data_IF_363612075351
#
_entry.id   IF_363612075351
#
_cell.length_a   1.000
_cell.length_b   1.000
_cell.length_c   1.000
_cell.angle_alpha   90.00
_cell.angle_beta   90.00
_cell.angle_gamma   90.00
#
_symmetry.space_group_name_H-M   'P 1'
#
loop_
_entity.id
_entity.type
_entity.pdbx_description
1 polymer ?
#
# COMPACT_ATOMS: atom_id res chain seq x y z
N UNK A 1 3.71 12.00 20.50
CA UNK A 1 4.15 12.83 19.43
C UNK A 1 3.11 13.60 18.21
N UNK A 2 2.56 12.45 17.84
CA UNK A 2 0.67 13.23 16.99
C UNK A 2 -0.27 13.86 17.59
N UNK A 3 -0.42 13.68 18.63
CA UNK A 3 -1.68 14.40 19.38
C UNK A 3 -0.95 16.03 19.49
N UNK A 4 -0.06 16.21 19.94
CA UNK A 4 0.66 17.42 20.13
C UNK A 4 0.94 18.20 19.12
N UNK A 5 1.43 17.88 17.74
CA UNK A 5 1.59 18.40 16.61
C UNK A 5 0.43 18.47 15.90
N UNK A 6 -0.46 17.38 16.50
CA UNK A 6 -2.11 17.86 15.32
C UNK A 6 -3.18 18.47 15.97
N UNK A 7 -2.63 18.93 17.44
CA UNK A 7 -3.50 19.84 18.61
C UNK A 7 -2.51 21.31 17.84
N UNK A 8 -1.66 21.30 17.93
CA UNK A 8 -0.79 22.32 17.59
C UNK A 8 -1.36 22.78 16.40
N UNK A 9 -1.24 22.13 15.53
CA UNK A 9 -1.79 22.46 13.96
C UNK A 9 -3.41 22.58 13.88
N UNK A 10 -4.01 22.89 14.92
CA UNK A 10 -5.68 23.50 14.89
C UNK A 10 -5.37 24.41 15.29
N UNK A 11 -4.20 25.25 16.15
CA UNK A 11 -4.47 26.26 16.42
C UNK A 11 -4.29 27.59 15.54
N UNK A 12 -5.19 28.58 15.25
CA UNK A 12 -4.89 29.69 14.29
C UNK A 12 -3.46 30.84 14.84
N UNK A 13 -2.60 30.96 15.86
CA UNK A 13 -1.92 31.42 16.06
C UNK A 13 -0.31 30.74 15.98
N UNK A 14 -0.35 29.72 15.62
CA UNK A 14 0.81 28.43 15.43
C UNK A 14 0.32 28.67 13.58
N UNK A 15 -0.56 28.26 13.30
CA UNK A 15 -0.56 28.42 11.61
C UNK A 15 -0.39 29.78 10.94
N UNK A 16 -0.39 31.27 11.53
CA UNK A 16 0.33 32.07 11.35
C UNK A 16 1.76 32.32 11.66
N UNK A 17 2.12 31.71 12.54
CA UNK A 17 3.85 31.74 12.85
C UNK A 17 4.23 30.77 11.54
N UNK A 18 3.94 29.73 11.40
CA UNK A 18 4.09 28.70 10.50
C UNK A 18 3.98 29.29 9.10
N UNK A 19 3.08 30.19 8.62
CA UNK A 19 3.00 31.03 7.49
C UNK A 19 4.09 31.53 7.18
N UNK A 20 4.66 32.66 8.57
CA UNK A 20 5.49 33.35 8.52
C UNK A 20 6.75 32.74 8.31
N UNK A 21 7.45 32.29 9.16
CA UNK A 21 8.49 31.10 8.78
C UNK A 21 8.45 30.11 7.92
N UNK A 22 7.71 29.21 7.54
CA UNK A 22 7.88 27.85 6.53
C UNK A 22 7.08 28.46 5.65
N UNK A 23 6.27 29.25 5.43
CA UNK A 23 5.42 29.53 3.84
C UNK A 23 4.19 28.81 3.83
N UNK A 24 3.82 27.94 4.75
CA UNK A 24 2.59 27.11 4.49
C UNK A 24 1.46 28.33 5.54
N UNK A 25 0.62 28.73 4.68
CA UNK A 25 -0.67 29.43 4.56
C UNK A 25 -1.19 28.87 5.71
N UNK A 26 -1.71 30.17 6.42
CA UNK A 26 -2.33 29.58 7.75
C UNK A 26 -3.88 28.64 7.64
N UNK A 27 -4.38 28.82 6.45
CA UNK A 27 -5.78 28.19 5.77
C UNK A 27 -5.37 26.81 5.34
N UNK A 28 -4.02 26.86 4.91
CA UNK A 28 -4.12 25.46 4.76
C UNK A 28 -4.15 24.15 5.27
N UNK A 29 -5.28 23.00 4.24
CA UNK A 29 -5.22 21.79 4.97
C UNK A 29 -3.90 21.08 5.68
N UNK A 30 -4.17 21.12 6.89
CA UNK A 30 -2.57 20.09 6.97
C UNK A 30 -3.17 18.39 7.66
N UNK A 31 -2.27 17.60 7.25
CA UNK A 31 -2.97 16.02 7.27
C UNK A 31 -2.91 16.04 9.11
N UNK A 32 -3.91 15.32 9.06
CA UNK A 32 -3.74 14.31 10.56
C UNK A 32 -2.68 13.68 10.79
N UNK A 33 -1.74 13.57 11.75
CA UNK A 33 -0.88 12.79 11.64
C UNK A 33 -1.33 11.48 12.54
N UNK A 34 -0.92 9.91 11.91
CA UNK A 34 -1.39 8.93 13.17
C UNK A 34 -0.32 8.51 13.60
N UNK A 35 -0.16 8.19 14.75
CA UNK A 35 0.89 7.73 15.69
C UNK A 35 0.68 5.94 15.33
N UNK A 36 -0.56 5.30 15.26
CA UNK A 36 -0.68 4.10 15.49
C UNK A 36 -0.31 3.50 13.84
N UNK A 37 0.53 2.94 13.16
CA UNK A 37 0.50 2.74 12.02
C UNK A 37 -0.09 1.02 11.90
N UNK A 38 -0.59 1.05 10.72
CA UNK A 38 -0.98 -0.09 9.99
C UNK A 38 -0.68 -1.11 10.42
N UNK A 39 0.80 -1.26 10.41
CA UNK A 39 1.19 -2.53 10.95
C UNK A 39 1.15 -2.71 12.35
N UNK A 40 1.11 -1.79 13.23
CA UNK A 40 0.70 -1.72 14.83
C UNK A 40 -0.28 -2.40 15.24
N UNK A 41 -1.50 -1.43 14.25
CA UNK A 41 -3.19 -1.86 14.16
C UNK A 41 -3.32 -3.46 13.64
N UNK A 42 -2.59 -3.90 12.95
CA UNK A 42 -2.74 -5.32 12.19
C UNK A 42 -1.78 -6.39 13.01
N UNK A 43 -0.63 -6.30 14.05
CA UNK A 43 -0.23 -7.50 14.44
C UNK A 43 -1.00 -8.12 15.37
N UNK A 44 -1.74 -7.66 15.93
CA UNK A 44 -2.83 -8.90 16.66
C UNK A 44 -3.88 -8.88 15.55
N UNK A 45 -4.07 -8.75 14.97
CA UNK A 45 -5.30 -8.88 13.81
C UNK A 45 -5.53 -10.53 13.29
N UNK A 46 -6.79 -11.13 13.80
CA UNK A 46 -7.06 -12.38 13.46
C UNK A 46 -7.25 -12.78 11.65
N UNK A 47 -5.84 -12.71 11.51
CA UNK A 47 -6.23 -13.03 9.49
C UNK A 47 -7.01 -14.81 9.66
N UNK A 48 -7.25 -14.36 8.36
CA UNK A 48 -8.12 -15.81 8.02
C UNK A 48 -6.95 -16.64 7.46
N UNK A 49 -6.85 -18.22 7.82
CA UNK A 49 -6.33 -18.80 7.52
C UNK A 49 -5.94 -19.17 5.78
N UNK A 50 -4.57 -19.13 5.16
CA UNK A 50 -4.11 -18.99 3.99
C UNK A 50 -4.49 -20.02 3.61
N UNK A 51 -4.55 -21.12 3.87
CA UNK A 51 -5.00 -22.34 3.53
C UNK A 51 -6.21 -22.55 2.55
N UNK A 52 -7.65 -21.63 3.12
CA UNK A 52 -8.71 -21.35 2.81
C UNK A 52 -8.71 -20.70 1.21
N UNK A 53 -7.38 -19.99 1.10
CA UNK A 53 -7.68 -19.24 -0.01
C UNK A 53 -8.06 -20.22 -1.74
N UNK A 54 -8.76 -19.91 -2.42
CA UNK A 54 -9.00 -20.15 -3.58
C UNK A 54 -8.78 -19.34 -4.90
N UNK A 55 -8.36 -19.64 -6.26
CA UNK A 55 -7.62 -19.16 -6.88
C UNK A 55 -9.19 -18.41 -7.83
N UNK A 56 -9.52 -17.28 -8.21
CA UNK A 56 -10.70 -16.82 -9.14
C UNK A 56 -10.27 -16.24 -10.57
N UNK A 57 -10.16 -16.77 -11.31
CA UNK A 57 -9.48 -15.95 -12.53
C UNK A 57 -8.16 -15.91 -12.72
N UNK A 58 -7.52 -14.54 -13.17
CA UNK A 58 -6.20 -14.28 -12.61
C UNK A 58 -5.75 -14.12 -11.27
N UNK A 59 -6.23 -14.58 -10.15
CA UNK A 59 -6.10 -14.40 -8.71
C UNK A 59 -6.01 -15.69 -8.09
N UNK A 60 -5.16 -15.77 -7.40
CA UNK A 60 -5.03 -16.86 -5.92
C UNK A 60 -5.66 -17.08 -4.99
N UNK A 61 -6.43 -15.88 -4.67
CA UNK A 61 -7.58 -15.49 -3.45
C UNK A 61 -6.99 -15.50 -2.30
N UNK A 62 -5.75 -15.00 -2.17
CA UNK A 62 -4.93 -14.29 -0.71
C UNK A 62 -3.75 -13.50 -1.09
N UNK A 63 -3.78 -12.29 -0.19
CA UNK A 63 -3.30 -11.00 -0.52
C UNK A 63 -2.20 -10.80 0.65
N UNK A 64 -0.86 -10.40 -0.73
CA UNK A 64 0.07 -9.72 0.66
C UNK A 64 -0.41 -8.09 0.38
N UNK A 65 -0.59 -7.58 1.45
CA UNK A 65 -0.40 -6.24 1.17
C UNK A 65 0.51 -5.06 1.50
N UNK A 66 1.38 -4.56 0.61
CA UNK A 66 2.32 -3.25 0.43
C UNK A 66 1.75 -2.51 1.17
N UNK A 67 1.73 -1.94 2.37
CA UNK A 67 0.63 -1.27 3.35
C UNK A 67 1.41 0.32 2.72
N UNK A 68 2.36 0.66 1.86
CA UNK A 68 2.85 1.97 1.42
C UNK A 68 3.32 2.81 2.89
N UNK A 69 4.40 3.75 2.19
CA UNK A 69 4.40 5.21 3.27
C UNK A 69 2.96 5.55 3.21
N UNK A 70 1.86 5.87 2.88
CA UNK A 70 0.69 6.64 3.21
C UNK A 70 -0.16 5.81 3.85
N UNK A 71 -0.71 4.51 3.88
CA UNK A 71 -1.65 3.94 4.57
C UNK A 71 -0.91 3.32 5.72
N UNK A 72 0.54 2.77 5.67
CA UNK A 72 1.22 3.04 7.03
C UNK A 72 0.99 3.72 8.07
N UNK A 73 1.37 5.00 7.51
CA UNK A 73 1.70 6.21 8.48
C UNK A 73 1.01 7.39 8.62
N UNK A 74 0.07 7.39 7.32
CA UNK A 74 -0.88 8.72 7.56
C UNK A 74 -1.86 8.65 7.44
N UNK A 75 -2.77 7.46 6.69
CA UNK A 75 -4.08 7.10 6.51
C UNK A 75 -4.19 5.45 6.89
N UNK A 76 -3.43 4.71 8.19
CA UNK A 76 -3.95 3.45 8.12
C UNK A 76 -5.21 2.84 8.34
N UNK A 77 -6.51 3.80 8.73
CA UNK A 77 -7.60 3.68 8.84
C UNK A 77 -7.87 3.04 7.43
N UNK A 78 -7.22 3.54 5.98
CA UNK A 78 -7.90 2.97 4.62
C UNK A 78 -7.46 1.34 4.58
N UNK A 79 -6.25 1.78 5.04
CA UNK A 79 -5.68 -0.31 5.04
C UNK A 79 -6.26 -0.86 5.81
N UNK A 80 -6.99 -0.66 7.05
CA UNK A 80 -7.27 -1.39 7.70
C UNK A 80 -9.00 -1.61 7.01
N UNK A 81 -9.65 -0.68 6.50
CA UNK A 81 -10.73 -0.67 5.65
C UNK A 81 -10.87 -1.77 4.29
N UNK A 82 -9.58 -1.37 3.33
CA UNK A 82 -9.43 -2.39 2.57
C UNK A 82 -9.08 -3.82 3.39
N UNK A 83 -8.65 -4.23 4.16
CA UNK A 83 -8.04 -5.46 4.56
C UNK A 83 -9.58 -5.90 4.79
N UNK A 84 -10.97 -5.47 5.66
CA UNK A 84 -12.15 -5.44 5.89
C UNK A 84 -12.97 -6.17 4.91
N UNK A 85 -12.64 -5.44 3.71
CA UNK A 85 -13.29 -5.68 2.82
C UNK A 85 -13.09 -7.01 1.91
N UNK A 86 -11.49 -7.23 1.92
CA UNK A 86 -10.57 -8.75 1.42
C UNK A 86 -11.04 -9.69 2.46
N UNK A 87 -11.68 -9.48 3.52
CA UNK A 87 -11.36 -10.31 4.35
C UNK A 87 -13.09 -11.20 4.68
N UNK A 88 -14.03 -9.77 4.16
CA UNK A 88 -15.20 -10.18 3.88
C UNK A 88 -15.65 -11.09 2.63
N UNK A 89 -14.56 -11.26 1.99
CA UNK A 89 -14.42 -12.10 0.87
C UNK A 89 -14.12 -13.14 0.70
N UNK A 90 -13.44 -13.39 2.06
CA UNK A 90 -12.91 -14.54 2.04
C UNK A 90 -11.49 -14.72 1.72
N UNK A 91 -10.79 -13.14 1.18
CA UNK A 91 -9.33 -13.26 0.86
C UNK A 91 -8.40 -13.56 1.64
N UNK A 92 -7.74 -14.56 2.07
CA UNK A 92 -6.44 -13.83 3.41
C UNK A 92 -5.66 -12.96 3.40
N UNK A 93 -5.43 -12.16 4.28
CA UNK A 93 -4.31 -11.11 3.85
C UNK A 93 -3.29 -11.02 5.24
N UNK A 94 -1.95 -11.02 4.46
CA UNK A 94 -0.76 -10.67 5.25
C UNK A 94 -0.18 -9.68 4.79
N UNK A 95 0.97 -9.11 5.64
CA UNK A 95 1.68 -7.39 5.59
C UNK A 95 2.80 -7.68 4.75
N UNK A 96 3.27 -7.59 3.66
CA UNK A 96 4.64 -7.32 3.31
C UNK A 96 5.21 -7.14 4.43
N UNK A 97 6.52 -8.06 5.35
CA UNK A 97 7.15 -7.47 6.16
C UNK A 97 8.34 -6.31 6.34
N UNK A 98 8.72 -5.87 5.34
CA UNK A 98 9.75 -4.91 5.11
C UNK A 98 8.92 -4.68 4.11
N UNK A 99 9.24 -2.85 4.20
CA UNK A 99 8.51 -2.55 3.17
C UNK A 99 9.31 -1.08 3.21
N UNK A 100 10.14 -0.37 1.86
CA UNK A 100 9.93 1.27 1.94
C UNK A 100 9.34 1.52 0.89
N UNK A 101 9.43 3.35 0.65
CA UNK A 101 8.45 3.49 -0.13
C UNK A 101 8.67 2.92 -1.38
N UNK A 102 8.07 2.67 -2.39
CA UNK A 102 7.85 2.08 -3.69
C UNK A 102 9.03 3.13 -4.52
N UNK A 103 9.34 3.87 -4.82
CA UNK A 103 10.18 5.12 -5.51
C UNK A 103 9.18 5.95 -6.72
N UNK A 104 8.01 6.07 -5.97
CA UNK A 104 7.39 6.46 -7.69
C UNK A 104 7.93 8.09 -7.53
N UNK A 105 8.11 8.76 -6.06
CA UNK A 105 7.74 10.05 -6.37
C UNK A 105 9.54 10.87 -6.67
N UNK A 106 10.70 9.30 -6.07
CA UNK A 106 12.26 10.14 -6.83
C UNK A 106 11.90 9.86 -8.27
N UNK A 107 11.30 8.61 -9.34
CA UNK A 107 11.18 8.62 -10.39
C UNK A 107 10.67 9.92 -11.46
N UNK A 108 9.33 10.45 -10.25
CA UNK A 108 8.52 11.71 -10.77
C UNK A 108 10.18 12.72 -10.75
N UNK A 109 10.50 12.96 -10.08
CA UNK A 109 11.89 13.69 -10.03
C UNK A 109 13.49 13.24 -11.25
N UNK A 110 12.71 12.65 -11.67
CA UNK A 110 14.56 12.00 -12.41
C UNK A 110 15.28 11.37 -11.68
N UNK A 111 15.23 11.09 -10.28
CA UNK A 111 15.92 10.45 -9.28
C UNK A 111 16.22 8.81 -9.44
N UNK A 112 16.76 8.60 -10.92
CA UNK A 112 16.96 6.69 -10.81
C UNK A 112 17.98 6.24 -10.29
N UNK A 113 18.69 6.83 -9.36
CA UNK A 113 19.24 6.07 -8.52
C UNK A 113 18.75 5.83 -7.04
N UNK A 114 17.77 6.77 -6.51
CA UNK A 114 17.30 6.14 -5.29
C UNK A 114 16.03 5.16 -6.32
N UNK A 115 15.47 5.45 -6.69
CA UNK A 115 14.44 4.56 -8.14
C UNK A 115 14.74 2.90 -7.50
N UNK A 116 16.65 2.55 -8.09
CA UNK A 116 17.59 1.80 -7.84
C UNK A 116 17.32 0.85 -6.95
N UNK A 117 17.73 1.71 -5.49
CA UNK A 117 17.84 1.53 -4.44
C UNK A 117 16.62 1.24 -3.99
N UNK A 118 15.14 1.63 -4.07
CA UNK A 118 13.93 1.34 -3.20
C UNK A 118 13.37 0.01 -4.03
N UNK A 119 13.48 -0.79 -5.57
CA UNK A 119 13.72 -1.32 -6.47
C UNK A 119 14.06 -2.71 -5.43
N UNK A 120 16.01 -2.10 -5.06
CA UNK A 120 16.76 -3.62 -4.83
C UNK A 120 16.06 -3.60 -3.01
N UNK A 121 15.50 -2.63 -2.17
CA UNK A 121 14.84 -3.15 -1.09
C UNK A 121 13.75 -3.98 -1.28
N UNK A 122 12.84 -3.38 -2.02
CA UNK A 122 11.49 -4.06 -1.78
C UNK A 122 11.10 -5.04 -2.90
N UNK A 123 11.78 -5.23 -4.03
CA UNK A 123 11.87 -6.42 -5.20
C UNK A 123 12.09 -7.53 -4.46
N UNK A 124 13.17 -8.23 -4.05
CA UNK A 124 13.23 -9.48 -3.20
C UNK A 124 12.19 -10.15 -2.51
N UNK A 125 11.91 -8.94 -1.44
CA UNK A 125 10.39 -9.10 -0.41
C UNK A 125 9.60 -9.69 -1.33
N UNK A 126 9.31 -8.73 -1.86
CA UNK A 126 8.04 -8.78 -2.84
C UNK A 126 7.82 -10.66 -3.60
N UNK A 127 9.14 -11.02 -4.38
CA UNK A 127 9.37 -11.76 -4.99
C UNK A 127 9.23 -13.09 -4.13
N UNK A 128 9.59 -12.75 -2.98
CA UNK A 128 9.66 -14.22 -2.16
C UNK A 128 8.37 -14.19 -1.81
N UNK A 129 7.12 -13.36 -1.39
CA UNK A 129 5.89 -13.73 -1.47
C UNK A 129 4.99 -13.75 -2.62
N UNK A 130 5.27 -13.46 -3.43
CA UNK A 130 4.81 -14.02 -5.07
C UNK A 130 5.13 -15.40 -4.59
N UNK A 131 6.53 -16.36 -4.48
CA UNK A 131 6.95 -17.48 -4.44
C UNK A 131 6.40 -18.66 -3.46
N UNK A 132 5.83 -17.93 -2.36
CA UNK A 132 5.26 -18.31 -1.44
C UNK A 132 3.65 -18.68 -1.75
N UNK A 133 2.96 -17.66 -2.86
CA UNK A 133 1.82 -17.64 -3.63
C UNK A 133 1.22 -16.63 -3.11
N UNK A 134 1.64 -15.80 -2.70
CA UNK A 134 0.49 -14.77 -2.68
C UNK A 134 0.75 -13.38 -3.74
N UNK A 135 -0.75 -13.02 -4.13
CA UNK A 135 -0.95 -11.70 -5.25
C UNK A 135 -0.48 -10.63 -4.01
N UNK A 136 -0.01 -10.22 -5.07
CA UNK A 136 0.70 -8.66 -4.66
C UNK A 136 -0.38 -7.53 -4.57
N UNK A 137 -0.65 -6.48 -3.44
CA UNK A 137 -1.39 -5.56 -3.59
C UNK A 137 -1.11 -4.16 -2.88
N UNK A 138 -1.64 -3.11 -2.86
CA UNK A 138 -1.11 -1.95 -1.87
C UNK A 138 -2.84 -0.75 -2.59
N UNK A 139 -3.02 -0.33 -1.64
CA UNK A 139 -3.92 0.72 -1.79
C UNK A 139 -3.84 1.95 -2.54
N UNK A 140 -2.75 2.59 -2.73
CA UNK A 140 -1.81 3.63 -3.42
C UNK A 140 -1.72 3.05 -4.43
N UNK A 141 -2.22 3.80 -5.92
CA UNK A 141 -2.47 3.47 -7.03
C UNK A 141 -1.59 3.68 -7.85
N UNK A 142 -0.30 4.72 -7.41
CA UNK A 142 0.92 5.47 -7.79
C UNK A 142 2.19 3.93 -7.47
N UNK A 143 1.67 3.23 -6.11
CA UNK A 143 2.72 2.23 -5.80
C UNK A 143 2.44 0.84 -7.12
N UNK A 144 1.01 0.64 -6.78
CA UNK A 144 0.69 -0.41 -8.01
C UNK A 144 1.35 0.28 -9.09
N UNK A 145 1.08 1.31 -9.70
CA UNK A 145 1.79 1.74 -10.92
C UNK A 145 4.14 1.19 -11.19
N UNK A 146 4.16 1.60 -10.23
CA UNK A 146 5.14 1.37 -9.87
C UNK A 146 6.13 0.14 -10.31
N UNK A 147 5.50 -0.56 -9.58
CA UNK A 147 5.28 -1.83 -9.52
C UNK A 147 5.28 -2.81 -10.77
N UNK A 148 4.03 -2.57 -11.32
CA UNK A 148 3.32 -3.54 -12.07
C UNK A 148 3.76 -2.67 -13.60
N UNK A 149 4.28 -1.29 -13.84
CA UNK A 149 4.61 -0.80 -15.13
C UNK A 149 6.00 0.13 -14.75
N UNK A 150 6.53 1.01 -14.12
CA UNK A 150 7.80 1.69 -14.30
C UNK A 150 8.62 0.92 -13.51
N UNK A 151 8.77 -0.21 -13.17
CA UNK A 151 9.89 -0.68 -12.57
C UNK A 151 10.30 -2.10 -14.05
N UNK A 152 9.01 -2.55 -14.75
CA UNK A 152 9.34 -3.93 -15.72
C UNK A 152 9.97 -2.78 -16.56
N UNK A 153 9.75 -1.52 -16.95
CA UNK A 153 10.23 -0.65 -17.94
C UNK A 153 11.44 -0.30 -17.90
N UNK A 154 11.76 -0.09 -16.44
CA UNK A 154 13.32 0.41 -16.33
C UNK A 154 14.43 -0.67 -16.34
N UNK A 155 13.89 -2.05 -15.81
CA UNK A 155 14.55 -3.30 -15.32
C UNK A 155 13.90 -4.13 -16.15
N UNK A 156 13.81 -3.99 -17.69
CA UNK A 156 12.83 -5.45 -18.32
C UNK A 156 13.76 -6.21 -18.63
N UNK A 157 15.22 -6.82 -18.20
CA UNK A 157 15.69 -8.32 -18.16
C UNK A 157 15.96 -8.56 -17.00
N UNK A 158 15.31 -8.16 -15.52
CA UNK A 158 15.03 -8.50 -14.28
C UNK A 158 14.30 -9.54 -14.22
N UNK A 159 13.88 -10.51 -13.91
CA UNK A 159 13.08 -11.66 -14.00
C UNK A 159 12.05 -11.56 -12.26
N UNK A 160 12.95 -11.29 -11.78
CA UNK A 160 12.06 -11.10 -10.34
C UNK A 160 11.02 -9.22 -10.28
N UNK A 161 12.18 -8.35 -11.19
CA UNK A 161 10.87 -7.07 -11.07
C UNK A 161 9.81 -7.88 -12.10
N UNK A 162 9.49 -8.64 -13.64
CA UNK A 162 8.40 -9.38 -13.99
C UNK A 162 7.96 -10.11 -13.21
N UNK A 163 8.33 -11.01 -12.80
CA UNK A 163 7.64 -11.75 -11.76
C UNK A 163 6.68 -10.76 -10.84
N UNK A 164 6.86 -9.75 -9.75
CA UNK A 164 6.75 -8.97 -9.04
C UNK A 164 5.95 -8.37 -9.55
N UNK A 165 5.80 -7.76 -11.06
CA UNK A 165 4.70 -6.96 -11.73
C UNK A 165 3.24 -7.88 -12.07
N UNK A 166 3.80 -8.97 -12.52
CA UNK A 166 2.60 -10.15 -13.29
C UNK A 166 1.92 -10.16 -11.76
N UNK A 167 2.46 -10.12 -10.62
CA UNK A 167 1.43 -10.57 -9.69
C UNK A 167 0.86 -9.59 -8.90
N UNK A 168 1.06 -8.52 -9.17
CA UNK A 168 0.82 -7.26 -8.50
C UNK A 168 -0.52 -6.63 -9.05
N UNK A 169 -1.68 -5.91 -7.94
CA UNK A 169 -3.17 -6.28 -8.67
C UNK A 169 -3.25 -4.45 -7.63
N UNK A 170 -4.13 -3.44 -8.56
CA UNK A 170 -4.77 -2.87 -7.50
C UNK A 170 -6.31 -3.36 -6.64
N UNK A 171 -6.48 -2.52 -6.02
CA UNK A 171 -7.70 -3.31 -5.62
C UNK A 171 -8.79 -3.37 -6.31
N UNK A 172 -9.29 -2.79 -7.30
CA UNK A 172 -10.58 -2.24 -8.18
C UNK A 172 -10.53 -3.60 -9.36
N UNK A 173 -9.03 -3.75 -9.62
CA UNK A 173 -8.54 -4.77 -10.79
C UNK A 173 -8.93 -6.53 -10.04
N UNK A 174 -8.27 -6.34 -8.92
CA UNK A 174 -7.84 -7.59 -8.39
C UNK A 174 -10.09 -7.80 -7.92
N UNK A 175 -10.63 -7.37 -6.95
CA UNK A 175 -12.54 -7.28 -6.88
C UNK A 175 -12.97 -7.64 -8.46
N UNK A 176 -12.72 -6.72 -8.73
CA UNK A 176 -13.43 -6.84 -10.54
C UNK A 176 -13.05 -8.19 -10.87
N UNK A 177 -11.53 -8.40 -11.09
CA UNK A 177 -11.23 -9.76 -11.96
C UNK A 177 -12.22 -10.92 -10.92
N UNK A 178 -12.20 -10.75 -9.78
CA UNK A 178 -13.11 -12.06 -8.73
C UNK A 178 -14.63 -11.75 -9.14
N UNK A 179 -15.14 -10.60 -9.17
CA UNK A 179 -16.51 -10.28 -9.64
C UNK A 179 -17.02 -11.14 -11.53
N UNK A 180 -16.16 -11.05 -12.12
CA UNK A 180 -16.15 -11.85 -13.55
C UNK A 180 -16.86 -13.17 -13.04
N UNK A 181 -15.97 -13.94 -12.10
CA UNK A 181 -16.11 -15.19 -11.81
C UNK A 181 -17.18 -15.55 -10.80
N UNK A 182 -17.86 -14.49 -10.27
CA UNK A 182 -18.69 -14.70 -9.42
C UNK A 182 -18.36 -14.96 -7.97
N UNK A 183 -17.33 -14.67 -7.14
CA UNK A 183 -16.06 -14.66 -6.61
C UNK A 183 -16.57 -13.87 -5.47
N UNK A 184 -16.97 -12.41 -6.14
CA UNK A 184 -16.91 -10.97 -5.00
C UNK A 184 -18.47 -10.70 -4.74
N UNK A 185 -18.58 -10.80 -2.99
CA UNK A 185 -19.25 -10.52 -1.96
C UNK A 185 -19.76 -8.56 -2.57
N UNK A 186 -20.99 -8.82 -2.20
CA UNK A 186 -21.53 -7.46 -2.69
C UNK A 186 -22.29 -6.98 -1.63
N UNK A 187 -22.69 -7.62 -0.98
CA UNK A 187 -23.57 -7.47 0.83
C UNK A 187 -22.50 -6.82 1.90
N UNK A 188 -22.39 -5.92 1.25
CA UNK A 188 -21.99 -4.33 2.49
C UNK A 188 -22.93 -3.96 3.26
N UNK A 189 -23.44 -4.67 4.24
CA UNK A 189 -24.60 -3.92 5.11
C UNK A 189 -24.18 -3.69 6.57
#
# INVERSE_FOLDING_TARGET
ISVVVNAANSTRPVRRALEKVAGIHADARIPHFESSTLRKRFADHPSLDPDTAFPAGPTRGRVALFATCYADRNEPGLGKDLIAVLEHNGIPVTLAEKERCCGMPKLELGDLVSVKRAREANVPVLAALVDAGWDLMALVPSCVLMFKQELPLLFPGDEEVIKVARAFFDPFEYLMARHVEGQFKIDFA
#
